data_IF_087263799442
#
_entry.id   IF_087263799442
#
_cell.length_a   1.000
_cell.length_b   1.000
_cell.length_c   1.000
_cell.angle_alpha   90.00
_cell.angle_beta   90.00
_cell.angle_gamma   90.00
#
_symmetry.space_group_name_H-M   'P 1'
#
loop_
_entity.id
_entity.type
_entity.pdbx_description
1 polymer ?
#
# COMPACT_ATOMS: atom_id res chain seq x y z
N UNK A 1 13.47 -13.74 8.01
CA UNK A 1 13.64 -12.44 8.84
C UNK A 1 13.35 -12.80 10.16
N UNK A 2 14.31 -12.49 11.25
CA UNK A 2 13.59 -12.62 12.83
C UNK A 2 12.40 -11.96 12.77
N UNK A 3 10.97 -12.38 12.84
CA UNK A 3 9.89 -11.94 13.47
C UNK A 3 10.10 -11.08 14.54
N UNK A 4 10.20 -9.63 14.65
CA UNK A 4 9.89 -8.88 15.57
C UNK A 4 8.35 -9.69 15.76
N UNK A 5 8.24 -9.11 17.15
CA UNK A 5 6.85 -9.20 17.89
C UNK A 5 5.80 -8.30 16.92
N UNK A 6 4.66 -8.66 16.43
CA UNK A 6 3.69 -8.78 15.63
C UNK A 6 2.68 -8.04 16.48
N UNK A 7 2.14 -6.58 16.14
CA UNK A 7 0.79 -6.50 16.75
C UNK A 7 -0.17 -6.45 16.12
N UNK A 8 -1.63 -6.82 15.91
CA UNK A 8 -2.69 -7.27 14.92
C UNK A 8 -3.62 -7.05 15.74
N UNK A 9 -4.25 -5.62 15.20
CA UNK A 9 -5.35 -5.41 15.35
C UNK A 9 -6.31 -5.66 14.15
N UNK A 10 -8.02 -5.76 14.36
CA UNK A 10 -8.84 -5.44 14.00
C UNK A 10 -9.25 -3.65 13.49
N UNK A 11 -9.72 -3.55 12.33
CA UNK A 11 -9.55 -1.76 12.34
C UNK A 11 -10.93 -1.25 13.56
N UNK A 12 -11.80 -2.12 14.03
CA UNK A 12 -12.48 -2.17 15.20
C UNK A 12 -11.78 -1.43 16.21
N UNK A 13 -10.91 -2.55 16.72
CA UNK A 13 -9.68 -2.43 17.38
C UNK A 13 -8.64 -1.68 17.68
N UNK A 14 -7.82 -0.65 16.37
CA UNK A 14 -8.01 0.48 15.86
C UNK A 14 -8.35 1.59 15.83
N UNK A 15 -8.89 1.78 15.79
CA UNK A 15 -10.43 2.83 15.68
C UNK A 15 -10.73 3.08 17.86
N UNK A 16 -11.19 2.13 18.06
CA UNK A 16 -11.11 2.25 19.66
C UNK A 16 -9.98 2.72 20.42
N UNK A 17 -8.96 2.25 19.45
CA UNK A 17 -7.32 2.24 20.94
C UNK A 17 -6.81 3.97 20.56
N UNK A 18 -7.25 4.23 19.03
CA UNK A 18 -6.68 5.95 19.01
C UNK A 18 -8.01 6.06 19.79
N UNK A 19 -9.15 6.24 19.89
CA UNK A 19 -9.93 6.94 20.26
C UNK A 19 -9.54 6.90 22.27
N UNK A 20 -9.43 5.86 22.96
CA UNK A 20 -9.03 5.71 23.99
C UNK A 20 -7.65 6.69 24.13
N UNK A 21 -6.95 6.20 23.56
CA UNK A 21 -5.88 7.43 23.19
C UNK A 21 -5.78 8.85 23.00
N UNK A 22 -6.64 9.66 22.90
CA UNK A 22 -7.10 10.71 22.90
C UNK A 22 -7.16 11.18 21.07
N UNK A 23 -6.88 10.47 20.26
CA UNK A 23 -6.99 10.77 19.11
C UNK A 23 -8.20 10.68 17.85
N UNK A 24 -8.96 11.23 18.32
CA UNK A 24 -10.30 11.24 18.31
C UNK A 24 -10.67 11.53 16.85
N UNK A 25 -9.90 12.90 15.97
CA UNK A 25 -10.16 13.18 14.54
C UNK A 25 -9.42 11.82 13.21
N UNK A 26 -8.26 10.91 13.85
CA UNK A 26 -7.97 9.34 13.38
C UNK A 26 -8.62 8.94 13.29
N UNK A 27 -9.16 8.59 14.71
CA UNK A 27 -10.21 7.44 14.86
C UNK A 27 -11.41 7.80 13.37
N UNK A 28 -12.02 8.85 13.81
CA UNK A 28 -12.96 9.70 13.00
C UNK A 28 -12.99 9.82 11.84
N UNK A 29 -11.83 9.70 11.15
CA UNK A 29 -11.27 9.90 9.30
C UNK A 29 -11.40 8.42 9.28
N UNK A 30 -11.16 6.95 10.02
CA UNK A 30 -11.14 5.99 9.47
C UNK A 30 -12.64 5.31 9.57
N UNK A 31 -13.24 5.90 10.76
CA UNK A 31 -14.59 5.29 10.64
C UNK A 31 -15.50 5.46 9.36
N UNK A 32 -15.59 7.04 8.86
CA UNK A 32 -15.81 7.45 8.08
C UNK A 32 -15.74 6.98 7.05
N UNK A 33 -14.42 6.88 6.37
CA UNK A 33 -13.55 6.55 5.11
C UNK A 33 -14.37 4.42 4.76
N UNK A 34 -14.42 4.17 6.13
CA UNK A 34 -14.77 2.46 6.28
C UNK A 34 -16.29 2.37 6.39
N UNK A 35 -17.25 3.63 6.41
CA UNK A 35 -18.74 4.03 6.58
C UNK A 35 -19.33 2.60 7.41
N UNK A 36 -18.28 2.48 8.83
CA UNK A 36 -18.16 1.18 9.52
C UNK A 36 -20.16 1.52 10.40
N UNK A 37 -20.33 3.01 10.82
CA UNK A 37 -21.47 2.75 12.14
C UNK A 37 -22.38 3.45 11.51
N UNK A 38 -23.71 3.13 11.48
CA UNK A 38 -25.10 3.60 11.37
C UNK A 38 -25.47 4.28 12.13
N UNK A 39 -26.22 3.95 13.35
CA UNK A 39 -26.41 4.22 14.46
C UNK A 39 -25.33 4.48 15.74
N UNK A 40 -26.07 4.53 16.71
CA UNK A 40 -25.79 5.02 18.38
C UNK A 40 -25.98 3.12 18.70
N UNK A 41 -26.33 2.33 18.76
CA UNK A 41 -26.34 1.22 19.30
C UNK A 41 -25.35 0.31 18.21
N UNK A 42 -25.22 0.30 17.65
CA UNK A 42 -24.10 -0.41 17.02
C UNK A 42 -22.67 0.33 17.41
N UNK A 43 -22.76 1.42 17.68
CA UNK A 43 -21.65 2.60 18.77
C UNK A 43 -21.35 1.73 20.16
N UNK A 44 -22.70 1.17 20.98
CA UNK A 44 -22.14 0.77 22.10
C UNK A 44 -21.70 -0.67 21.77
N UNK A 45 -22.23 -1.49 21.00
CA UNK A 45 -21.75 -2.25 20.90
C UNK A 45 -20.66 -2.84 20.68
N UNK A 46 -20.25 -2.00 19.85
CA UNK A 46 -19.12 -2.17 19.00
C UNK A 46 -17.89 -1.25 20.17
N UNK A 47 -18.21 -0.83 21.40
CA UNK A 47 -16.93 -0.70 22.64
C UNK A 47 -16.74 -1.89 23.20
N UNK A 48 -18.17 -2.43 23.59
CA UNK A 48 -18.42 -3.57 24.93
C UNK A 48 -17.52 -4.77 24.20
N UNK A 49 -17.36 -4.86 22.68
CA UNK A 49 -17.04 -5.82 21.89
C UNK A 49 -15.47 -5.82 21.56
N UNK A 50 -14.85 -4.69 21.74
CA UNK A 50 -13.80 -4.25 21.64
C UNK A 50 -12.95 -4.25 22.95
N UNK A 51 -13.45 -3.77 23.66
CA UNK A 51 -12.59 -4.28 24.89
C UNK A 51 -12.13 -5.51 25.45
N UNK A 52 -13.42 -6.02 25.11
CA UNK A 52 -13.25 -7.90 25.23
C UNK A 52 -12.02 -8.30 24.34
N UNK A 53 -12.27 -8.23 23.53
CA UNK A 53 -10.98 -8.43 21.94
C UNK A 53 -9.20 -8.00 22.79
N UNK A 54 -9.19 -6.33 23.21
CA UNK A 54 -8.37 -6.18 23.60
C UNK A 54 -7.52 -6.72 25.07
N UNK A 55 -8.35 -6.99 25.91
CA UNK A 55 -7.91 -8.15 27.05
C UNK A 55 -7.64 -9.06 27.08
N UNK A 56 -8.22 -9.99 25.70
CA UNK A 56 -7.67 -11.43 25.22
C UNK A 56 -6.40 -11.50 24.34
N UNK A 57 -6.20 -10.41 23.74
CA UNK A 57 -4.84 -10.07 23.71
C UNK A 57 -3.81 -9.25 24.11
N UNK A 58 -3.89 -9.34 25.53
CA UNK A 58 -2.96 -8.81 26.42
C UNK A 58 -2.57 -6.88 25.94
N UNK A 59 -3.82 -6.68 25.17
CA UNK A 59 -3.75 -4.88 24.60
C UNK A 59 -4.30 -4.16 25.68
N UNK A 60 -4.88 -5.08 26.28
CA UNK A 60 -5.48 -4.26 28.11
C UNK A 60 -4.86 -4.21 29.17
N UNK A 61 -4.70 -2.81 29.76
CA UNK A 61 -4.39 -2.73 31.25
C UNK A 61 -5.11 -1.74 31.97
N UNK A 62 -5.52 -2.41 32.79
CA UNK A 62 -6.61 -1.64 33.73
C UNK A 62 -5.86 -0.37 35.01
N UNK A 63 -4.82 -0.86 34.99
CA UNK A 63 -4.25 0.19 35.69
C UNK A 63 -3.58 1.61 34.94
N UNK A 64 -3.94 1.81 33.95
CA UNK A 64 -3.46 2.74 32.85
C UNK A 64 -5.13 3.67 32.70
N UNK A 65 -4.79 5.24 32.25
CA UNK A 65 -5.78 6.02 32.23
C UNK A 65 -6.81 5.56 30.98
N UNK A 66 -5.51 5.37 30.09
CA UNK A 66 -6.27 5.03 28.52
C UNK A 66 -7.22 3.52 28.63
N UNK A 67 -6.98 2.31 29.56
CA UNK A 67 -7.10 1.22 29.00
C UNK A 67 -6.02 0.52 28.73
N UNK A 68 -5.09 0.97 27.78
CA UNK A 68 -4.58 0.58 26.62
C UNK A 68 -3.38 0.79 27.23
N UNK A 69 -2.28 -0.79 27.10
CA UNK A 69 -1.43 -1.68 27.44
C UNK A 69 -0.21 -0.83 27.13
N UNK A 70 0.96 -0.50 27.56
CA UNK A 70 2.15 0.53 27.24
C UNK A 70 2.43 0.26 25.66
N UNK A 71 2.65 -0.51 25.48
CA UNK A 71 3.77 -1.27 24.30
C UNK A 71 2.63 -0.89 23.18
N UNK A 72 1.05 -1.09 23.21
CA UNK A 72 0.13 -0.54 22.29
C UNK A 72 -0.30 0.88 21.49
N UNK A 73 0.16 1.64 23.15
CA UNK A 73 0.00 3.12 23.47
C UNK A 73 1.27 3.41 23.09
N UNK A 74 2.28 3.31 22.73
CA UNK A 74 3.53 3.25 22.17
C UNK A 74 3.75 3.59 20.70
N UNK A 75 2.91 2.75 20.15
CA UNK A 75 2.53 2.07 18.83
C UNK A 75 1.73 3.04 18.02
N UNK A 76 0.79 2.97 18.64
CA UNK A 76 -0.50 4.58 18.20
C UNK A 76 0.51 5.95 18.23
N UNK A 77 1.12 6.12 19.26
CA UNK A 77 1.76 7.23 19.08
C UNK A 77 2.98 7.59 18.29
N UNK A 78 3.60 6.45 17.62
CA UNK A 78 4.67 6.20 16.40
C UNK A 78 3.62 6.37 15.33
N UNK A 79 2.51 5.56 15.10
CA UNK A 79 1.27 5.86 13.92
C UNK A 79 1.37 7.22 13.76
N UNK A 80 0.75 7.70 14.58
CA UNK A 80 -0.22 9.08 14.64
C UNK A 80 0.97 10.24 14.43
N UNK A 81 2.11 10.49 14.89
CA UNK A 81 3.68 10.90 15.09
C UNK A 81 4.47 10.76 13.22
N UNK A 82 4.02 9.75 12.42
CA UNK A 82 4.92 9.76 11.68
C UNK A 82 4.70 10.61 10.64
N UNK A 83 5.45 11.11 9.83
CA UNK A 83 5.41 12.41 9.21
C UNK A 83 5.88 12.26 7.68
N UNK A 84 6.41 10.77 7.24
CA UNK A 84 6.45 10.23 6.01
C UNK A 84 6.26 8.66 5.86
N UNK A 85 5.82 8.71 5.33
CA UNK A 85 4.97 7.25 4.84
C UNK A 85 4.63 6.65 3.31
N UNK A 86 5.39 5.57 2.85
CA UNK A 86 5.10 4.76 2.20
C UNK A 86 4.14 4.48 1.95
N UNK A 87 2.91 4.08 0.77
CA UNK A 87 1.86 3.19 0.61
C UNK A 87 2.05 2.54 -0.75
N UNK A 88 1.72 1.31 -0.02
CA UNK A 88 1.99 0.18 -1.74
C UNK A 88 0.42 -0.22 -1.41
N UNK A 89 -0.13 -0.13 -2.67
CA UNK A 89 -1.35 -1.02 -2.58
C UNK A 89 -1.19 -1.81 -4.01
N UNK A 90 -1.91 -3.30 -3.41
CA UNK A 90 -2.02 -3.91 -4.57
C UNK A 90 -3.51 -4.94 -4.78
N UNK A 91 -4.32 -4.25 -5.95
CA UNK A 91 -5.79 -4.03 -7.24
C UNK A 91 -6.03 -5.22 -6.64
N UNK A 92 -4.99 -6.57 -7.00
CA UNK A 92 -5.32 -7.85 -7.31
C UNK A 92 -5.64 -8.45 -6.02
N UNK A 93 -4.71 -8.37 -4.79
CA UNK A 93 -5.10 -9.19 -3.92
C UNK A 93 -5.98 -8.21 -2.84
N UNK A 94 -6.00 -7.15 -3.14
CA UNK A 94 -6.54 -6.51 -2.14
C UNK A 94 -6.17 -5.86 -1.04
N UNK A 95 -4.74 -5.84 -1.23
CA UNK A 95 -4.02 -5.52 0.41
C UNK A 95 -3.56 -4.19 -0.18
N UNK A 96 -2.81 -3.64 1.26
CA UNK A 96 -2.08 -2.68 1.34
C UNK A 96 -0.80 -2.80 2.18
N UNK A 97 -0.01 -2.40 2.29
CA UNK A 97 1.66 -1.74 2.63
C UNK A 97 1.62 -1.03 3.16
N UNK A 98 1.66 -0.43 4.51
CA UNK A 98 2.00 1.40 5.00
C UNK A 98 3.89 0.92 5.50
N UNK A 99 4.39 2.04 4.65
CA UNK A 99 5.97 1.94 6.19
C UNK A 99 5.86 3.45 6.45
N UNK A 100 5.75 3.42 7.48
CA UNK A 100 5.82 4.64 8.20
C UNK A 100 7.71 4.97 8.96
N UNK A 101 7.98 5.80 8.42
CA UNK A 101 9.36 6.55 8.95
C UNK A 101 8.99 6.74 10.10
N UNK A 102 9.96 6.17 11.26
CA UNK A 102 10.49 6.92 12.84
C UNK A 102 11.27 7.63 13.15
N UNK A 103 12.36 7.07 12.66
CA UNK A 103 13.87 7.49 12.89
C UNK A 103 15.16 6.62 11.84
N UNK A 104 16.03 7.25 11.44
CA UNK A 104 16.98 6.80 10.97
C UNK A 104 17.47 4.90 11.02
N UNK A 105 17.15 4.21 11.77
CA UNK A 105 17.05 3.08 12.53
C UNK A 105 16.06 2.18 11.89
N UNK A 106 14.93 3.02 12.28
CA UNK A 106 13.85 2.17 12.08
C UNK A 106 12.31 2.69 11.72
N UNK A 107 11.89 1.56 10.96
CA UNK A 107 10.27 1.99 10.45
C UNK A 107 9.57 1.03 10.86
N UNK A 108 8.18 1.52 11.19
CA UNK A 108 6.92 0.72 11.33
C UNK A 108 6.32 0.58 9.96
N UNK A 109 6.43 -1.08 9.84
CA UNK A 109 5.42 -1.45 8.52
C UNK A 109 4.24 -2.16 9.01
N UNK A 110 3.03 -1.47 8.66
CA UNK A 110 1.48 -1.77 8.24
C UNK A 110 1.36 -2.71 7.61
N UNK A 111 0.78 -3.83 7.46
CA UNK A 111 -0.05 -4.64 6.71
C UNK A 111 -1.53 -4.65 6.54
N UNK A 112 -2.14 -4.20 5.68
CA UNK A 112 -3.56 -4.03 5.80
C UNK A 112 -4.31 -5.53 5.11
N UNK A 113 -5.43 -6.04 5.07
CA UNK A 113 -5.40 -6.94 4.88
C UNK A 113 -7.52 -7.42 5.05
N UNK A 114 -8.27 -6.47 4.11
CA UNK A 114 -9.72 -6.76 4.41
C UNK A 114 -9.51 -5.31 5.89
N UNK A 115 -10.08 -5.98 6.77
CA UNK A 115 -10.31 -5.42 8.38
C UNK A 115 -9.39 -5.81 9.27
N UNK A 116 -8.00 -6.52 8.88
CA UNK A 116 -7.22 -6.50 9.74
C UNK A 116 -5.88 -5.63 9.69
N UNK A 117 -5.42 -5.29 10.48
CA UNK A 117 -3.80 -4.24 10.55
C UNK A 117 -3.09 -5.02 11.22
N UNK A 118 -1.52 -5.36 10.40
CA UNK A 118 -0.77 -6.27 11.62
C UNK A 118 0.42 -5.28 11.08
N UNK A 119 1.19 -4.84 12.15
CA UNK A 119 2.05 -4.22 12.66
C UNK A 119 3.53 -4.78 13.61
N UNK A 120 4.96 -4.34 12.43
CA UNK A 120 5.67 -4.54 12.86
C UNK A 120 6.91 -4.05 12.73
N UNK A 121 7.87 -3.93 13.60
CA UNK A 121 9.08 -2.75 13.45
C UNK A 121 10.06 -3.33 12.40
N UNK A 122 10.71 -2.81 11.23
CA UNK A 122 11.64 -2.69 10.50
C UNK A 122 12.83 -2.06 11.05
N UNK A 123 13.69 -2.68 10.73
CA UNK A 123 15.33 -2.42 10.79
C UNK A 123 15.72 -1.90 9.08
N UNK A 124 16.05 -0.46 8.95
CA UNK A 124 16.19 0.55 7.63
C UNK A 124 17.36 0.14 7.31
N UNK A 125 18.70 -0.67 8.20
CA UNK A 125 19.51 -1.67 7.36
C UNK A 125 19.45 -2.37 6.49
N UNK A 126 18.34 -3.42 7.43
CA UNK A 126 17.90 -4.50 6.26
C UNK A 126 17.29 -4.29 4.85
N UNK A 127 17.12 -2.83 4.38
CA UNK A 127 16.10 -2.61 2.88
C UNK A 127 14.99 -2.86 2.95
N UNK A 128 14.57 -1.88 2.23
CA UNK A 128 12.77 -2.54 1.86
C UNK A 128 12.48 -3.32 0.08
N UNK A 129 14.00 -3.52 -0.19
CA UNK A 129 13.54 -4.13 -1.62
C UNK A 129 12.89 -5.56 -1.52
N UNK A 130 12.83 -6.29 -0.26
CA UNK A 130 12.26 -7.23 -0.23
C UNK A 130 10.69 -7.39 0.33
N UNK A 131 10.41 -6.39 1.33
CA UNK A 131 9.25 -5.93 1.92
C UNK A 131 8.81 -5.30 0.98
N UNK A 132 8.70 -4.74 0.03
CA UNK A 132 7.61 -3.75 -1.03
C UNK A 132 7.51 -5.38 -2.33
N UNK A 133 8.65 -5.84 -2.67
CA UNK A 133 8.59 -7.44 -3.52
C UNK A 133 7.67 -8.00 -3.61
N UNK A 134 7.97 -8.48 -1.99
CA UNK A 134 6.63 -9.35 -1.55
C UNK A 134 5.71 -9.11 -1.49
N UNK A 135 5.40 -7.96 -1.39
CA UNK A 135 4.07 -7.56 -1.20
C UNK A 135 3.16 -7.57 -2.59
N UNK A 136 3.56 -7.12 -3.96
CA UNK A 136 3.29 -7.65 -4.92
C UNK A 136 3.54 -9.04 -5.19
N UNK A 137 3.96 -9.81 -4.49
CA UNK A 137 4.12 -10.96 -5.26
C UNK A 137 5.16 -11.39 -5.84
N UNK A 138 6.01 -10.55 -6.29
CA UNK A 138 7.71 -10.84 -7.11
C UNK A 138 8.21 -11.72 -6.85
N UNK A 139 8.68 -12.77 -7.52
CA UNK A 139 9.70 -13.72 -7.65
C UNK A 139 11.03 -12.50 -7.66
N UNK A 140 12.36 -12.62 -6.70
CA UNK A 140 13.50 -12.46 -7.01
C UNK A 140 14.02 -13.08 -8.11
N UNK A 141 13.77 -12.48 -9.51
CA UNK A 141 14.17 -12.64 -10.65
C UNK A 141 15.31 -11.51 -11.82
N UNK A 142 15.81 -12.43 -11.94
CA UNK A 142 16.34 -11.30 -13.25
C UNK A 142 16.63 -11.67 -14.83
N UNK A 143 15.95 -11.04 -15.37
CA UNK A 143 15.38 -11.23 -17.06
C UNK A 143 15.91 -10.08 -17.96
N UNK A 144 16.44 -10.72 -19.13
CA UNK A 144 17.07 -9.83 -19.71
C UNK A 144 15.60 -9.25 -20.82
N UNK A 145 15.30 -7.85 -20.56
CA UNK A 145 14.48 -7.54 -21.27
C UNK A 145 14.90 -6.01 -22.50
N UNK A 146 15.84 -6.42 -22.59
CA UNK A 146 16.93 -6.15 -23.49
C UNK A 146 16.36 -6.06 -24.82
N UNK A 147 15.91 -4.96 -25.67
CA UNK A 147 14.96 -4.90 -26.80
C UNK A 147 13.89 -5.08 -26.81
N UNK A 148 13.18 -4.98 -25.88
CA UNK A 148 11.68 -4.84 -25.64
C UNK A 148 11.51 -3.73 -26.24
N UNK A 149 10.35 -3.04 -26.61
CA UNK A 149 9.72 -1.84 -27.27
C UNK A 149 9.06 -1.87 -25.91
N UNK A 150 8.72 -0.18 -25.44
CA UNK A 150 7.78 0.52 -24.62
C UNK A 150 6.58 0.25 -25.42
N UNK A 151 5.14 -0.19 -24.70
CA UNK A 151 4.01 0.70 -25.24
C UNK A 151 3.57 2.02 -25.23
N UNK A 152 3.06 2.28 -26.32
CA UNK A 152 3.20 3.83 -25.94
C UNK A 152 1.42 3.81 -26.23
N UNK A 153 0.90 4.56 -25.53
CA UNK A 153 -0.92 4.89 -25.30
C UNK A 153 -1.42 6.14 -25.22
N UNK A 154 -2.19 6.69 -25.41
CA UNK A 154 -3.13 7.82 -24.98
C UNK A 154 -3.41 7.58 -23.80
N UNK A 155 -3.64 8.64 -22.83
CA UNK A 155 -4.59 8.80 -21.54
C UNK A 155 -5.51 8.48 -21.73
N UNK A 156 -6.50 8.65 -22.60
CA UNK A 156 -8.04 7.98 -23.31
C UNK A 156 -7.90 7.10 -23.30
N UNK A 157 -7.01 6.57 -23.61
CA UNK A 157 -6.72 4.75 -24.22
C UNK A 157 -6.53 4.21 -22.77
N UNK A 158 -5.68 4.49 -21.66
CA UNK A 158 -5.64 3.70 -20.61
C UNK A 158 -7.06 3.87 -19.64
N UNK A 159 -7.66 4.93 -19.71
CA UNK A 159 -9.17 5.24 -19.04
C UNK A 159 -10.06 4.05 -19.52
N UNK A 160 -9.86 4.03 -20.94
CA UNK A 160 -10.81 2.94 -22.07
C UNK A 160 -10.52 1.61 -21.78
N UNK A 161 -9.28 1.12 -21.04
CA UNK A 161 -8.98 0.06 -20.89
C UNK A 161 -9.09 -0.79 -19.39
N UNK A 162 -9.72 0.58 -18.47
CA UNK A 162 -9.63 -0.12 -17.22
C UNK A 162 -11.58 -0.53 -17.09
N UNK A 163 -12.04 0.14 -18.42
CA UNK A 163 -13.66 0.16 -18.40
C UNK A 163 -13.85 -0.93 -19.28
N UNK A 164 -13.28 -0.96 -20.08
CA UNK A 164 -13.17 -2.48 -20.90
C UNK A 164 -13.73 -3.61 -20.88
N UNK A 165 -14.72 -4.75 -21.52
CA UNK A 165 -15.21 -5.35 -21.46
C UNK A 165 -14.08 -6.09 -21.03
N UNK A 166 -13.73 -7.53 -20.65
CA UNK A 166 -12.73 -8.55 -20.62
C UNK A 166 -12.62 -9.26 -21.50
N UNK A 167 -13.66 -9.93 -22.39
CA UNK A 167 -13.04 -10.26 -23.58
C UNK A 167 -12.60 -9.46 -25.00
N UNK A 168 -12.46 -8.16 -24.31
CA UNK A 168 -11.59 -7.38 -25.69
C UNK A 168 -10.46 -7.55 -25.12
N UNK A 169 -9.89 -7.73 -24.40
CA UNK A 169 -8.53 -7.55 -23.44
C UNK A 169 -7.76 -9.57 -23.89
N UNK A 170 -8.93 -10.31 -23.89
CA UNK A 170 -9.03 -11.63 -24.00
C UNK A 170 -8.97 -11.77 -25.13
N UNK A 171 -9.44 -11.16 -26.12
CA UNK A 171 -9.04 -11.44 -27.42
C UNK A 171 -7.77 -10.54 -28.15
N UNK A 172 -7.40 -9.52 -27.53
CA UNK A 172 -6.01 -9.10 -27.63
C UNK A 172 -4.88 -10.13 -27.02
N UNK A 173 -4.99 -10.52 -26.07
CA UNK A 173 -4.22 -11.72 -25.55
C UNK A 173 -3.75 -12.42 -27.08
N UNK A 174 -4.99 -13.06 -27.17
CA UNK A 174 -5.27 -14.07 -28.53
C UNK A 174 -4.73 -13.72 -30.14
N UNK A 175 -5.02 -12.42 -30.17
CA UNK A 175 -4.57 -11.68 -31.50
C UNK A 175 -2.88 -11.84 -31.65
N UNK A 176 -2.38 -13.49 -32.40
CA UNK A 176 -1.16 -13.44 -33.20
C UNK A 176 -0.68 -12.25 -33.64
N UNK A 177 -1.18 -11.62 -34.52
CA UNK A 177 -0.92 -10.26 -35.34
C UNK A 177 -0.56 -9.10 -34.58
N UNK A 178 -0.99 -9.14 -32.98
CA UNK A 178 -0.33 -7.76 -32.16
C UNK A 178 0.86 -8.31 -31.59
N UNK A 179 1.94 -7.51 -31.70
CA UNK A 179 3.16 -7.33 -30.73
C UNK A 179 2.98 -8.68 -29.82
N UNK A 180 4.24 -9.35 -29.67
CA UNK A 180 4.23 -10.03 -28.22
C UNK A 180 4.18 -9.22 -26.55
N UNK A 181 4.97 -7.98 -26.70
CA UNK A 181 4.71 -7.20 -25.39
C UNK A 181 3.04 -6.30 -25.38
N UNK A 182 2.29 -6.41 -26.18
CA UNK A 182 1.02 -6.17 -25.94
C UNK A 182 -0.24 -7.03 -25.28
N UNK A 183 0.38 -8.38 -26.30
CA UNK A 183 -0.42 -9.37 -25.76
C UNK A 183 -0.04 -9.41 -24.13
N UNK A 184 1.22 -9.27 -23.93
CA UNK A 184 1.63 -9.86 -22.35
C UNK A 184 1.47 -8.62 -21.58
N UNK A 185 1.56 -7.83 -21.58
CA UNK A 185 0.35 -6.77 -21.08
C UNK A 185 -0.83 -7.04 -20.82
N UNK A 186 -2.04 -7.30 -22.11
CA UNK A 186 -3.40 -7.49 -21.77
C UNK A 186 -3.61 -8.73 -20.97
N UNK A 187 -2.56 -9.62 -20.81
CA UNK A 187 -2.42 -10.85 -19.56
C UNK A 187 -2.61 -10.79 -18.58
N UNK A 188 -1.51 -9.65 -18.43
CA UNK A 188 -1.21 -9.21 -17.07
C UNK A 188 -1.88 -8.06 -16.60
N UNK A 189 -2.55 -7.38 -17.52
CA UNK A 189 -3.47 -6.20 -16.88
C UNK A 189 -4.93 -7.02 -16.48
N UNK A 190 -5.46 -8.00 -17.69
CA UNK A 190 -6.44 -9.16 -16.88
C UNK A 190 -6.45 -9.76 -15.42
N UNK A 191 -5.22 -10.32 -15.02
CA UNK A 191 -4.81 -10.35 -14.21
C UNK A 191 -4.83 -10.37 -13.05
N UNK A 192 -4.68 -8.65 -13.22
CA UNK A 192 -4.31 -7.82 -12.05
C UNK A 192 -6.02 -7.31 -12.00
N UNK A 193 -6.91 -7.57 -12.57
CA UNK A 193 -8.25 -7.26 -12.31
C UNK A 193 -8.86 -5.78 -13.13
N UNK A 194 -7.70 -5.50 -14.23
CA UNK A 194 -7.82 -4.19 -15.78
C UNK A 194 -7.29 -2.86 -14.11
N UNK A 195 -6.93 -2.83 -13.46
CA UNK A 195 -6.11 -2.09 -12.43
C UNK A 195 -4.92 -2.32 -12.51
N UNK A 196 -4.29 -1.35 -12.51
CA UNK A 196 -2.47 -0.74 -11.76
C UNK A 196 -2.30 -0.68 -10.04
N UNK A 197 -1.41 -1.30 -9.82
CA UNK A 197 -1.17 -1.61 -8.42
C UNK A 197 -0.20 -0.14 -8.43
N UNK A 198 -0.51 0.38 -7.22
CA UNK A 198 0.20 1.76 -7.15
C UNK A 198 1.46 1.74 -5.46
N UNK A 199 2.77 2.62 -5.87
CA UNK A 199 3.37 2.98 -4.43
C UNK A 199 3.47 4.87 -4.38
N UNK A 200 2.80 4.92 -3.42
CA UNK A 200 2.50 6.55 -3.36
C UNK A 200 3.86 7.11 -1.73
N UNK A 201 4.33 7.99 -2.41
CA UNK A 201 4.86 8.57 -1.06
C UNK A 201 3.94 9.71 -0.62
N UNK A 202 4.16 9.66 0.52
CA UNK A 202 3.46 10.67 1.54
C UNK A 202 3.61 11.71 2.86
N UNK A 203 3.31 12.62 2.22
CA UNK A 203 3.66 13.41 3.94
C UNK A 203 2.34 13.74 4.52
N UNK A 204 2.29 13.67 5.83
CA UNK A 204 1.88 13.86 6.59
C UNK A 204 1.75 15.05 7.94
N UNK A 205 1.27 16.26 7.88
CA UNK A 205 1.31 16.83 8.85
C UNK A 205 0.24 16.46 9.91
N UNK A 206 0.13 16.21 11.20
CA UNK A 206 -0.81 15.55 12.39
C UNK A 206 -1.21 16.62 12.82
N UNK A 207 -0.20 18.18 13.53
CA UNK A 207 -0.74 19.08 13.46
C UNK A 207 -1.91 19.91 12.66
N UNK A 208 -1.70 20.09 11.31
CA UNK A 208 -2.71 20.58 10.41
C UNK A 208 -3.71 19.41 9.92
N UNK A 209 -3.44 18.45 10.31
CA UNK A 209 -4.23 17.41 9.82
C UNK A 209 -4.77 17.32 8.11
N UNK A 210 -3.27 17.24 7.16
CA UNK A 210 -3.32 17.42 6.14
C UNK A 210 -2.23 16.09 5.90
N UNK A 211 -2.51 15.63 4.48
CA UNK A 211 -1.75 14.81 4.49
C UNK A 211 -1.37 14.87 2.69
N UNK A 212 -0.54 14.77 1.91
CA UNK A 212 0.03 15.23 0.73
C UNK A 212 0.67 14.09 0.16
N UNK A 213 0.46 13.69 -1.21
CA UNK A 213 0.97 12.67 -2.23
C UNK A 213 2.24 13.91 -2.72
N UNK A 214 3.46 13.33 -2.36
CA UNK A 214 4.75 13.54 -2.85
C UNK A 214 4.95 13.50 -4.24
N UNK A 215 4.42 12.25 -4.50
CA UNK A 215 4.79 11.37 -5.85
C UNK A 215 3.88 9.89 -5.72
N UNK A 216 3.75 9.72 -6.77
CA UNK A 216 2.88 8.39 -7.39
C UNK A 216 3.36 7.71 -8.17
N UNK A 217 3.87 6.18 -8.14
CA UNK A 217 3.90 5.18 -8.79
C UNK A 217 2.96 4.33 -9.55
N UNK A 218 2.34 3.93 -10.89
CA UNK A 218 1.72 3.20 -11.32
C UNK A 218 2.82 1.97 -11.58
N UNK A 219 2.44 0.43 -11.09
CA UNK A 219 2.93 -0.76 -11.99
C UNK A 219 1.72 -2.01 -12.28
N UNK A 220 2.07 -2.52 -12.80
CA UNK A 220 1.37 -3.68 -13.24
C UNK A 220 2.78 -5.07 -13.09
N UNK A 221 1.80 -5.79 -12.26
CA UNK A 221 2.66 -7.20 -11.95
C UNK A 221 2.81 -8.23 -13.28
N UNK A 222 4.18 -8.08 -13.82
CA UNK A 222 4.08 -8.98 -14.93
C UNK A 222 4.70 -10.52 -14.62
N UNK A 223 4.97 -11.51 -15.42
CA UNK A 223 5.72 -12.39 -14.33
C UNK A 223 7.54 -12.82 -14.18
N UNK A 224 8.06 -12.14 -15.21
CA UNK A 224 9.38 -11.94 -14.27
C UNK A 224 9.81 -10.52 -14.19
N UNK A 225 8.85 -9.57 -14.72
CA UNK A 225 9.14 -8.12 -14.78
C UNK A 225 7.99 -6.97 -14.31
N UNK A 226 8.08 -5.88 -14.37
CA UNK A 226 7.15 -4.92 -13.86
C UNK A 226 6.92 -4.09 -14.86
N UNK A 227 5.74 -3.97 -15.45
CA UNK A 227 5.56 -3.20 -16.28
C UNK A 227 5.49 -1.64 -15.69
N UNK A 228 6.24 -0.46 -15.46
CA UNK A 228 5.86 0.57 -14.78
C UNK A 228 5.24 1.98 -15.73
N UNK A 229 4.34 2.52 -15.19
CA UNK A 229 3.66 3.48 -16.44
C UNK A 229 4.18 4.58 -15.90
N UNK A 230 5.29 5.65 -17.29
CA UNK A 230 5.63 6.54 -16.77
C UNK A 230 4.80 7.18 -17.46
N UNK A 231 3.71 8.66 -16.88
CA UNK A 231 3.23 9.52 -17.25
C UNK A 231 3.47 10.72 -17.22
N UNK A 232 4.75 11.06 -16.94
CA UNK A 232 5.58 12.42 -17.18
C UNK A 232 5.33 13.40 -18.30
N UNK A 233 4.68 12.84 -19.06
CA UNK A 233 4.18 13.39 -21.06
C UNK A 233 2.84 13.55 -20.85
N UNK A 234 2.25 13.09 -20.17
CA UNK A 234 0.71 12.97 -20.26
C UNK A 234 0.40 14.37 -20.35
N UNK A 235 0.43 15.41 -19.61
CA UNK A 235 0.10 16.69 -19.54
C UNK A 235 0.40 17.83 -21.30
N UNK A 236 1.94 16.85 -21.65
CA UNK A 236 1.99 17.49 -23.12
C UNK A 236 1.83 17.18 -24.01
N UNK A 237 1.71 16.03 -23.91
CA UNK A 237 1.78 15.13 -25.31
C UNK A 237 0.59 13.73 -25.25
N UNK A 238 -0.41 13.68 -24.25
CA UNK A 238 -1.31 13.12 -24.05
C UNK A 238 -0.46 11.42 -23.99
N UNK A 239 0.63 11.35 -23.45
CA UNK A 239 1.08 10.51 -24.08
C UNK A 239 1.63 9.45 -22.08
N UNK A 240 1.35 8.20 -22.46
CA UNK A 240 1.75 7.11 -21.20
C UNK A 240 2.36 6.12 -22.23
N UNK A 241 3.72 5.86 -20.92
CA UNK A 241 4.47 4.95 -21.52
C UNK A 241 4.74 3.55 -20.90
N UNK A 242 4.09 2.81 -21.22
CA UNK A 242 4.55 1.32 -20.38
C UNK A 242 5.44 1.32 -20.62
N UNK A 243 7.12 0.95 -19.32
CA UNK A 243 8.09 0.50 -19.18
C UNK A 243 8.34 -0.66 -18.94
N UNK A 244 8.96 -2.13 -19.49
CA UNK A 244 9.08 -3.21 -18.75
C UNK A 244 10.60 -3.49 -18.42
N UNK A 245 10.35 -2.93 -17.22
CA UNK A 245 11.56 -3.35 -16.15
C UNK A 245 11.42 -4.46 -15.44
N UNK A 246 12.84 -4.85 -15.63
CA UNK A 246 12.99 -6.07 -14.21
C UNK A 246 12.66 -6.47 -13.06
N UNK A 247 12.46 -7.53 -12.63
CA UNK A 247 12.10 -7.32 -11.13
C UNK A 247 13.20 -6.53 -10.19
N UNK A 248 14.27 -7.00 -10.06
CA UNK A 248 15.03 -6.56 -9.62
C UNK A 248 15.47 -5.15 -9.65
N UNK A 249 15.85 -4.79 -10.65
CA UNK A 249 15.99 -3.48 -11.15
C UNK A 249 15.05 -2.60 -10.53
N UNK A 250 13.36 -2.92 -10.71
CA UNK A 250 12.29 -1.84 -10.89
C UNK A 250 12.65 -1.77 -9.19
N UNK A 251 12.68 -2.61 -8.12
CA UNK A 251 12.24 -2.87 -6.84
C UNK A 251 13.75 -2.04 -6.32
N UNK A 252 14.80 -2.25 -6.48
CA UNK A 252 15.86 -1.88 -6.18
C UNK A 252 15.90 0.25 -6.72
N UNK A 253 15.23 0.38 -7.73
CA UNK A 253 15.16 1.87 -7.91
C UNK A 253 14.42 2.59 -6.96
N UNK A 254 13.25 1.37 -6.86
CA UNK A 254 11.97 1.95 -5.32
C UNK A 254 12.95 2.22 -4.60
N UNK A 255 13.40 1.21 -4.17
CA UNK A 255 14.31 1.30 -2.37
C UNK A 255 15.01 2.41 -2.87
N UNK A 256 16.02 2.59 -3.50
CA UNK A 256 16.76 4.03 -3.55
C UNK A 256 15.85 5.65 -3.51
N UNK A 257 14.62 5.73 -4.14
CA UNK A 257 14.14 6.25 -3.82
C UNK A 257 13.21 6.55 -2.53
N UNK A 258 13.12 5.86 -1.82
CA UNK A 258 12.46 5.61 -0.83
C UNK A 258 13.26 5.56 0.64
N UNK A 259 14.95 5.39 0.19
CA UNK A 259 15.59 6.10 1.45
C UNK A 259 16.42 7.54 1.01
N UNK A 260 16.09 8.11 -0.24
CA UNK A 260 16.76 9.45 0.03
C UNK A 260 14.81 10.37 0.79
N UNK A 261 13.57 9.77 -0.22
CA UNK A 261 12.36 10.10 1.08
C UNK A 261 12.26 10.39 2.34
N UNK A 262 13.38 9.16 2.73
CA UNK A 262 12.97 8.90 4.56
C UNK A 262 13.75 9.91 4.97
N UNK A 263 15.17 9.63 4.08
CA UNK A 263 16.58 9.68 4.94
C UNK A 263 17.51 11.30 4.74
N UNK A 264 16.76 11.74 3.60
CA UNK A 264 17.61 13.22 2.94
C UNK A 264 16.34 14.13 3.18
#
# INVERSE_FOLDING_TARGET
>A
MPKTEQINLTINELIATLALCGYDKMASQILNEQELIKDESEFTRFVEETETELRKKGYWDDNRDTGIAKGLEDLLYLLVHSKKKIRCINMRKRNALLIHSLNKKHSLVQEVRGREHAFAFHQNNQGFYDVIREHFGMEDTEINVDGWQPIRMTDDLVDELHTSEPEVLLAMKQDENLAQPLRDFADDFLKNGQEFNNISLLESDYVKDQSEFAEIQFLLPGNNFVWHMNYENVDKNHEVILEPIPVKTYFKQIESVLKEFFFE
#
